data_IF_319732400542
#
_entry.id   IF_319732400542
#
_cell.length_a   1.000
_cell.length_b   1.000
_cell.length_c   1.000
_cell.angle_alpha   90.00
_cell.angle_beta   90.00
_cell.angle_gamma   90.00
#
_symmetry.space_group_name_H-M   'P 1'
#
loop_
_entity.id
_entity.type
_entity.pdbx_description
1 polymer ?
#
# COMPACT_ATOMS: atom_id res chain seq x y z
N UNK A 1 -56.90 23.60 11.74
CA UNK A 1 -55.53 22.47 11.69
C UNK A 1 -54.45 23.13 11.23
N UNK A 2 -53.04 23.54 12.14
CA UNK A 2 -52.24 23.84 11.70
C UNK A 2 -50.53 22.59 11.50
N UNK A 3 -50.47 22.09 11.07
CA UNK A 3 -49.71 21.14 10.97
C UNK A 3 -48.38 21.56 11.59
N UNK A 4 -48.39 20.56 12.51
CA UNK A 4 -46.98 20.32 13.36
C UNK A 4 -45.61 19.94 12.26
N UNK A 5 -44.61 21.07 12.17
CA UNK A 5 -43.23 20.61 11.95
C UNK A 5 -42.70 19.88 12.59
N UNK A 6 -42.14 18.90 12.68
CA UNK A 6 -41.66 17.71 13.05
C UNK A 6 -39.66 18.27 12.63
N UNK A 7 -39.84 19.12 13.63
CA UNK A 7 -38.33 19.35 13.86
C UNK A 7 -37.19 18.02 14.16
N UNK A 8 -36.88 17.20 12.91
CA UNK A 8 -35.99 16.06 13.19
C UNK A 8 -34.38 16.46 13.58
N UNK A 9 -34.17 16.08 15.15
CA UNK A 9 -33.12 16.66 15.63
C UNK A 9 -32.16 15.87 15.44
N UNK A 10 -30.69 16.08 14.51
CA UNK A 10 -29.86 15.25 14.54
C UNK A 10 -29.53 14.58 15.26
N UNK A 11 -29.51 13.03 15.09
CA UNK A 11 -29.38 11.80 15.88
C UNK A 11 -28.08 11.92 16.28
N UNK A 12 -28.18 12.16 17.78
CA UNK A 12 -26.50 12.24 18.54
C UNK A 12 -25.10 11.18 17.81
N UNK A 13 -26.02 10.24 17.55
CA UNK A 13 -24.98 9.44 16.83
C UNK A 13 -24.22 9.66 15.81
N UNK A 14 -24.88 10.43 14.91
CA UNK A 14 -24.21 11.06 13.95
C UNK A 14 -23.37 11.83 14.25
N UNK A 15 -23.84 13.08 14.70
CA UNK A 15 -22.55 13.62 15.37
C UNK A 15 -21.55 13.71 16.14
N UNK A 16 -21.24 12.98 16.63
CA UNK A 16 -19.97 12.30 16.93
C UNK A 16 -19.10 11.19 16.04
N UNK A 17 -19.70 10.47 15.64
CA UNK A 17 -18.71 10.11 14.31
C UNK A 17 -18.51 11.20 13.32
N UNK A 18 -19.35 12.29 12.88
CA UNK A 18 -18.82 13.30 12.39
C UNK A 18 -17.26 14.11 12.61
N UNK A 19 -17.83 14.12 13.69
CA UNK A 19 -16.93 14.89 14.75
C UNK A 19 -15.04 13.88 14.79
N UNK A 20 -15.18 12.74 15.12
CA UNK A 20 -13.81 11.75 14.49
C UNK A 20 -13.88 11.53 13.37
N UNK A 21 -14.33 12.10 12.64
CA UNK A 21 -14.08 11.80 11.14
C UNK A 21 -13.26 13.15 11.00
N UNK A 22 -13.61 14.20 11.41
CA UNK A 22 -13.08 15.76 11.57
C UNK A 22 -11.86 15.23 11.91
N UNK A 23 -11.70 15.30 13.34
CA UNK A 23 -10.27 15.13 14.01
C UNK A 23 -9.23 13.68 13.22
N UNK A 24 -9.32 12.82 12.64
CA UNK A 24 -8.88 12.11 11.55
C UNK A 24 -8.63 12.75 10.11
N UNK A 25 -8.98 13.38 9.49
CA UNK A 25 -8.63 14.56 8.65
C UNK A 25 -7.70 15.60 8.80
N UNK A 26 -7.70 16.27 9.71
CA UNK A 26 -7.03 17.18 10.54
C UNK A 26 -5.77 16.69 10.90
N UNK A 27 -5.78 15.36 11.56
CA UNK A 27 -4.61 14.69 11.68
C UNK A 27 -3.57 13.97 10.94
N UNK A 28 -4.34 13.62 9.51
CA UNK A 28 -3.33 13.47 8.36
C UNK A 28 -3.49 14.97 7.74
N UNK A 29 -3.75 15.80 7.84
CA UNK A 29 -2.94 16.82 7.07
C UNK A 29 -2.03 17.76 8.21
N UNK A 30 -1.97 17.14 9.35
CA UNK A 30 -1.16 17.98 9.62
C UNK A 30 0.02 17.13 9.34
N UNK A 31 0.03 15.62 9.42
CA UNK A 31 0.79 14.50 9.53
C UNK A 31 1.86 14.93 7.92
N UNK A 32 1.00 15.10 6.72
CA UNK A 32 1.47 15.93 5.71
C UNK A 32 2.05 17.19 5.56
N UNK A 33 1.81 17.89 6.01
CA UNK A 33 2.15 19.61 6.45
C UNK A 33 4.03 19.00 7.05
N UNK A 34 3.95 18.50 8.35
CA UNK A 34 5.19 18.05 9.23
C UNK A 34 6.17 17.23 8.04
N UNK A 35 5.56 16.27 7.55
CA UNK A 35 6.09 15.31 6.46
C UNK A 35 6.70 15.79 5.60
N UNK A 36 6.26 16.63 5.21
CA UNK A 36 6.56 17.24 4.04
C UNK A 36 7.96 18.70 3.78
N UNK A 37 7.77 19.12 5.29
CA UNK A 37 8.76 20.26 5.50
C UNK A 37 10.30 19.81 6.21
N UNK A 38 9.56 18.17 6.94
CA UNK A 38 10.63 17.18 7.72
C UNK A 38 11.55 16.45 6.81
N UNK A 39 10.93 15.95 5.69
CA UNK A 39 11.07 15.14 4.82
C UNK A 39 12.79 14.78 4.66
N UNK A 40 13.59 16.01 4.37
CA UNK A 40 15.30 15.82 4.08
C UNK A 40 15.85 15.49 5.21
N UNK A 41 15.39 15.89 6.42
CA UNK A 41 15.96 15.75 7.66
C UNK A 41 15.52 14.06 7.89
N UNK A 42 14.67 13.68 7.91
CA UNK A 42 14.34 12.64 8.54
C UNK A 42 14.23 11.38 7.18
N UNK A 43 14.38 11.65 6.78
CA UNK A 43 14.41 10.85 5.21
C UNK A 43 15.90 10.64 4.62
N UNK A 44 16.72 9.42 4.50
CA UNK A 44 17.57 9.19 4.52
C UNK A 44 18.63 9.82 4.75
N UNK A 45 18.66 10.52 6.02
CA UNK A 45 19.48 11.22 5.78
C UNK A 45 20.59 10.86 7.56
N UNK A 46 20.57 9.42 7.46
CA UNK A 46 21.97 8.73 7.75
C UNK A 46 22.87 7.92 6.44
N UNK A 47 24.16 8.17 6.62
CA UNK A 47 24.80 7.63 5.18
C UNK A 47 24.82 5.90 5.49
N UNK A 48 24.62 5.43 6.30
CA UNK A 48 24.26 3.93 6.77
C UNK A 48 22.93 3.09 6.30
N UNK A 49 22.30 4.29 6.38
CA UNK A 49 20.94 3.81 5.53
C UNK A 49 21.17 3.84 4.00
N UNK A 50 21.15 4.63 3.67
CA UNK A 50 21.63 4.99 2.18
C UNK A 50 22.50 4.15 1.80
N UNK A 51 23.53 3.78 2.28
CA UNK A 51 24.49 2.73 1.91
C UNK A 51 23.20 1.48 1.52
N UNK A 52 22.63 1.13 3.09
CA UNK A 52 21.95 -0.16 3.05
C UNK A 52 20.99 -0.66 1.62
N UNK A 53 20.25 0.65 1.40
CA UNK A 53 19.29 1.19 0.00
C UNK A 53 19.89 0.43 -0.75
N UNK A 54 21.51 1.16 -1.15
CA UNK A 54 22.02 0.68 -2.09
C UNK A 54 21.92 -0.47 -2.34
N UNK A 55 22.81 -0.95 -0.95
CA UNK A 55 23.10 -2.95 -1.76
C UNK A 55 21.74 -3.63 -1.47
N UNK A 56 20.74 -3.45 -1.20
CA UNK A 56 19.81 -4.30 -1.34
C UNK A 56 18.80 -3.57 -2.91
N UNK A 57 18.80 -2.19 -3.04
CA UNK A 57 18.83 -1.78 -4.45
C UNK A 57 19.58 -2.83 -5.62
N UNK A 58 21.04 -3.18 -5.18
CA UNK A 58 21.76 -4.10 -6.06
C UNK A 58 21.46 -5.67 -5.95
N UNK A 59 21.45 -6.17 -4.86
CA UNK A 59 20.62 -7.19 -4.51
C UNK A 59 19.24 -7.61 -5.44
N UNK A 60 18.22 -6.98 -5.33
CA UNK A 60 16.81 -6.63 -6.09
C UNK A 60 16.77 -6.71 -7.38
N UNK A 61 18.10 -5.48 -8.00
CA UNK A 61 18.09 -5.65 -9.26
C UNK A 61 19.24 -7.36 -10.02
N UNK A 62 19.87 -7.93 -9.36
CA UNK A 62 20.22 -9.05 -9.74
C UNK A 62 19.38 -10.79 -9.17
N UNK A 63 18.40 -10.85 -8.21
CA UNK A 63 17.37 -11.47 -8.60
C UNK A 63 16.79 -11.27 -9.88
N UNK A 64 15.78 -10.18 -9.82
CA UNK A 64 14.96 -9.35 -10.73
C UNK A 64 14.95 -10.58 -12.17
N UNK A 65 16.06 -10.49 -12.03
CA UNK A 65 16.90 -11.00 -13.87
C UNK A 65 16.36 -12.26 -13.75
N UNK A 66 16.60 -13.02 -12.88
CA UNK A 66 16.05 -14.43 -12.61
C UNK A 66 14.81 -15.20 -12.03
N UNK A 67 14.51 -14.36 -10.94
CA UNK A 67 13.73 -15.02 -10.53
C UNK A 67 12.13 -15.06 -11.41
N UNK A 68 11.68 -16.18 -11.22
CA UNK A 68 10.23 -16.89 -12.00
C UNK A 68 9.18 -17.26 -10.74
N UNK A 69 7.63 -17.12 -11.65
CA UNK A 69 6.60 -17.42 -10.50
C UNK A 69 6.81 -18.45 -9.28
N UNK A 70 7.24 -19.56 -9.70
CA UNK A 70 7.38 -20.96 -9.43
C UNK A 70 8.96 -20.90 -8.19
N UNK A 71 9.33 -20.02 -8.30
CA UNK A 71 10.65 -19.93 -7.32
C UNK A 71 9.89 -19.16 -5.30
N UNK A 72 8.83 -19.15 -6.07
CA UNK A 72 7.65 -18.36 -4.47
C UNK A 72 6.36 -19.16 -4.44
N UNK A 73 6.57 -20.55 -5.52
CA UNK A 73 4.86 -21.43 -5.26
C UNK A 73 3.65 -20.72 -5.76
N UNK A 74 3.78 -19.85 -6.62
CA UNK A 74 2.81 -18.95 -7.21
C UNK A 74 2.86 -20.14 -8.00
N UNK A 75 1.04 -20.82 -7.98
CA UNK A 75 -0.02 -21.60 -8.90
C UNK A 75 0.05 -20.57 -10.21
N UNK A 76 0.34 -21.44 -11.64
CA UNK A 76 -0.20 -20.78 -12.82
C UNK A 76 -2.01 -20.16 -12.64
N UNK A 77 -2.85 -20.86 -12.22
CA UNK A 77 -3.94 -20.01 -11.83
C UNK A 77 -3.90 -18.32 -11.55
N UNK A 78 -2.62 -18.02 -10.63
CA UNK A 78 -2.69 -16.73 -10.26
C UNK A 78 -1.13 -15.76 -10.94
N UNK A 79 -1.08 -16.65 -12.02
CA UNK A 79 -0.40 -15.70 -12.79
C UNK A 79 -1.00 -15.39 -14.16
N UNK A 80 -1.01 -13.93 -13.73
CA UNK A 80 -1.34 -12.49 -14.41
C UNK A 80 -0.63 -11.45 -14.58
N UNK A 81 0.00 -11.58 -15.27
CA UNK A 81 1.06 -10.51 -15.90
C UNK A 81 0.44 -8.74 -15.91
N UNK A 82 -1.23 -8.55 -16.46
CA UNK A 82 -1.46 -7.53 -16.22
C UNK A 82 -1.55 -7.05 -15.20
N UNK A 83 -2.23 -8.05 -13.90
CA UNK A 83 -2.80 -7.45 -12.58
C UNK A 83 -1.23 -7.38 -12.03
N UNK A 84 -0.67 -7.99 -12.29
CA UNK A 84 0.90 -7.60 -11.82
C UNK A 84 1.59 -6.55 -12.02
N UNK A 85 1.88 -6.05 -13.03
CA UNK A 85 2.04 -4.54 -13.68
C UNK A 85 1.04 -4.00 -12.92
N UNK A 86 -0.05 -3.92 -12.70
CA UNK A 86 -1.11 -2.96 -12.32
C UNK A 86 -0.37 -2.52 -10.68
N UNK A 87 -0.18 -4.14 -9.66
CA UNK A 87 -0.16 -4.00 -8.34
C UNK A 87 1.67 -3.06 -8.52
N UNK A 88 2.69 -3.39 -9.34
CA UNK A 88 3.35 -3.12 -9.57
C UNK A 88 3.30 -1.29 -9.84
N UNK A 89 2.83 -0.47 -10.72
CA UNK A 89 2.58 0.51 -10.51
C UNK A 89 2.05 1.51 -9.59
N UNK A 90 0.75 0.78 -9.13
CA UNK A 90 0.87 1.07 -7.38
C UNK A 90 1.72 1.55 -6.38
N UNK A 91 2.52 0.41 -6.27
CA UNK A 91 3.39 0.48 -5.16
C UNK A 91 4.61 1.15 -5.80
N UNK A 92 5.42 1.32 -7.18
CA UNK A 92 6.28 2.79 -7.57
C UNK A 92 5.21 4.01 -7.27
N UNK A 93 4.27 4.50 -7.20
CA UNK A 93 4.11 5.69 -6.70
C UNK A 93 4.45 5.69 -5.14
N UNK A 94 4.87 5.29 -4.62
CA UNK A 94 5.29 5.40 -3.11
C UNK A 94 6.37 6.46 -2.93
N UNK A 95 7.53 6.72 -4.08
CA UNK A 95 8.22 7.17 -3.68
C UNK A 95 7.59 8.97 -4.17
N UNK A 96 6.64 8.86 -4.74
CA UNK A 96 6.13 10.36 -5.60
C UNK A 96 5.57 10.74 -4.19
N UNK A 97 5.52 10.36 -3.05
CA UNK A 97 4.54 10.92 -1.85
C UNK A 97 5.52 11.09 -0.59
N UNK A 98 5.61 11.91 0.11
CA UNK A 98 6.59 12.54 1.27
C UNK A 98 5.67 11.78 2.72
N UNK A 99 4.72 11.62 2.52
CA UNK A 99 3.70 11.94 3.64
C UNK A 99 3.48 10.58 4.07
N UNK A 100 3.74 9.43 5.09
CA UNK A 100 3.71 7.92 5.42
C UNK A 100 2.72 7.50 5.30
N UNK A 101 1.11 8.36 5.29
CA UNK A 101 0.13 7.73 5.08
C UNK A 101 -0.38 7.53 3.44
N UNK A 102 0.45 8.48 2.39
CA UNK A 102 -0.05 8.40 1.26
C UNK A 102 0.96 7.38 0.76
N UNK A 103 1.92 6.88 1.51
CA UNK A 103 2.96 6.00 1.04
C UNK A 103 1.98 4.15 1.29
N UNK A 104 1.71 4.28 2.16
CA UNK A 104 0.62 3.33 3.06
C UNK A 104 -0.43 3.35 1.94
N UNK A 105 -1.25 4.20 1.53
CA UNK A 105 -1.86 3.73 0.57
C UNK A 105 -1.59 3.17 -0.98
N UNK A 106 -0.12 3.73 -1.23
CA UNK A 106 0.06 3.20 -2.45
C UNK A 106 0.57 1.25 -2.07
N UNK A 107 0.66 1.23 -1.11
CA UNK A 107 0.90 -0.40 -0.20
C UNK A 107 -0.21 -1.19 -0.39
N UNK A 108 -1.32 -0.25 -0.30
CA UNK A 108 -2.70 -0.81 0.37
C UNK A 108 -3.18 -0.95 -1.11
N UNK A 109 -3.42 -0.38 -1.82
CA UNK A 109 -3.54 -0.20 -3.42
C UNK A 109 -2.97 -1.15 -4.53
N UNK A 110 -2.15 -1.52 -4.20
CA UNK A 110 -1.23 -2.67 -4.14
C UNK A 110 -1.62 -3.90 -4.11
N UNK A 111 -1.95 -4.32 -2.68
CA UNK A 111 -2.57 -5.17 -2.13
C UNK A 111 -3.93 -5.80 -2.40
N UNK A 112 -4.76 -4.76 -3.04
CA UNK A 112 -6.05 -4.16 -3.01
C UNK A 112 -6.20 -5.34 -4.53
N UNK A 113 -5.18 -4.51 -5.49
CA UNK A 113 -5.22 -5.16 -6.82
C UNK A 113 -4.51 -7.13 -6.76
N UNK A 114 -3.31 -7.05 -5.86
CA UNK A 114 -3.88 -8.39 -5.95
C UNK A 114 -4.92 -9.41 -5.15
N UNK A 115 -5.49 -8.76 -4.03
CA UNK A 115 -6.16 -9.83 -3.82
C UNK A 115 -7.63 -10.05 -4.77
N UNK A 116 -7.73 -9.04 -5.33
CA UNK A 116 -8.55 -8.81 -6.49
C UNK A 116 -8.32 -9.54 -7.47
N UNK A 117 -7.30 -9.88 -8.34
CA UNK A 117 -7.12 -10.80 -8.66
C UNK A 117 -6.64 -12.46 -8.32
N UNK A 118 -6.61 -12.40 -7.12
CA UNK A 118 -6.72 -13.52 -6.66
C UNK A 118 -8.02 -14.09 -6.23
N UNK A 119 -8.59 -13.35 -5.92
CA UNK A 119 -10.35 -13.29 -5.99
C UNK A 119 -11.31 -14.03 -7.17
N UNK A 120 -10.35 -12.92 -8.48
CA UNK A 120 -10.87 -13.37 -9.93
C UNK A 120 -10.32 -14.93 -10.40
N UNK A 121 -9.36 -15.38 -9.75
CA UNK A 121 -8.71 -16.60 -10.19
C UNK A 121 -9.88 -17.52 -9.71
N UNK A 122 -9.71 -17.54 -8.17
CA UNK A 122 -10.64 -18.09 -7.72
C UNK A 122 -12.17 -18.36 -8.15
N UNK A 123 -12.70 -17.69 -8.87
CA UNK A 123 -14.08 -17.54 -9.16
C UNK A 123 -13.83 -19.06 -9.96
N UNK A 124 -12.53 -19.65 -10.66
CA UNK A 124 -12.57 -21.28 -11.38
C UNK A 124 -12.29 -22.19 -10.10
N UNK A 125 -11.93 -21.83 -8.94
CA UNK A 125 -11.48 -23.05 -8.15
C UNK A 125 -12.51 -22.87 -6.60
N UNK A 126 -12.98 -23.87 -6.05
CA UNK A 126 -13.73 -23.99 -4.82
C UNK A 126 -13.15 -23.10 -3.75
N UNK A 127 -11.90 -22.84 -3.98
CA UNK A 127 -10.91 -22.51 -2.87
C UNK A 127 -10.86 -20.82 -2.80
N UNK A 128 -11.34 -20.32 -1.81
CA UNK A 128 -11.00 -19.10 -1.25
C UNK A 128 -9.53 -18.41 -0.97
N UNK A 129 -9.15 -17.62 -1.86
CA UNK A 129 -7.41 -17.49 -1.59
C UNK A 129 -6.78 -16.94 -0.42
N UNK A 130 -5.92 -17.73 0.19
CA UNK A 130 -5.34 -16.75 1.65
C UNK A 130 -3.97 -16.25 1.68
N UNK A 131 -3.52 -16.24 2.48
CA UNK A 131 -2.16 -15.48 2.93
C UNK A 131 -1.54 -16.39 1.89
N UNK A 132 -1.38 -17.74 1.93
CA UNK A 132 -0.46 -18.77 1.43
C UNK A 132 -0.58 -18.51 -0.01
N UNK A 133 -1.68 -18.19 -0.93
CA UNK A 133 -1.14 -17.16 -2.42
C UNK A 133 -1.26 -15.89 -2.36
N UNK A 134 -1.67 -14.73 -1.36
CA UNK A 134 -1.27 -13.61 -1.62
C UNK A 134 0.33 -13.39 -0.96
N UNK A 135 1.05 -13.82 0.03
CA UNK A 135 2.19 -13.32 0.29
C UNK A 135 3.36 -13.63 -0.81
N UNK A 136 3.58 -14.89 -1.50
CA UNK A 136 4.24 -14.97 -2.59
C UNK A 136 3.90 -13.96 -3.92
N UNK A 137 2.70 -13.56 -4.16
CA UNK A 137 2.74 -12.67 -5.16
C UNK A 137 3.13 -11.52 -4.73
N UNK A 138 2.90 -10.84 -3.77
CA UNK A 138 3.25 -9.92 -2.94
C UNK A 138 4.66 -9.67 -3.32
N UNK A 139 5.91 -10.49 -2.55
CA UNK A 139 6.88 -10.77 -2.76
C UNK A 139 7.62 -10.77 -4.31
N UNK A 140 7.18 -11.33 -5.18
CA UNK A 140 7.21 -11.66 -7.01
C UNK A 140 6.90 -10.11 -6.95
N UNK A 141 5.40 -9.22 -7.14
CA UNK A 141 5.55 -7.88 -7.40
C UNK A 141 6.29 -7.03 -6.81
N UNK A 142 6.81 -7.42 -5.50
CA UNK A 142 7.84 -6.41 -4.52
C UNK A 142 9.74 -6.28 -5.53
N UNK A 143 10.05 -7.44 -5.49
CA UNK A 143 10.81 -7.91 -6.33
C UNK A 143 11.21 -6.97 -8.34
N UNK A 144 10.07 -7.74 -8.48
CA UNK A 144 9.62 -7.13 -9.94
C UNK A 144 9.73 -4.85 -9.82
N UNK A 145 9.12 -4.76 -8.90
CA UNK A 145 9.37 -3.08 -8.54
C UNK A 145 10.54 -2.48 -9.05
N UNK A 146 11.30 -1.78 -9.42
CA UNK A 146 12.32 -1.36 -9.43
C UNK A 146 11.89 0.24 -8.15
N UNK A 147 12.33 -0.33 -7.07
CA UNK A 147 12.51 0.87 -6.07
C UNK A 147 13.88 1.47 -5.36
N UNK A 148 14.33 2.66 -5.59
CA UNK A 148 15.58 2.78 -5.18
C UNK A 148 15.47 3.31 -4.24
N UNK A 149 14.79 2.87 -2.82
CA UNK A 149 14.35 3.01 -1.83
C UNK A 149 13.77 2.45 -0.89
N UNK A 150 13.77 0.81 -0.80
CA UNK A 150 13.44 -0.36 0.04
C UNK A 150 13.84 0.09 1.77
N UNK A 151 14.60 0.53 2.23
CA UNK A 151 14.76 1.00 3.39
C UNK A 151 13.92 1.29 4.55
N UNK A 152 13.93 2.79 3.93
CA UNK A 152 12.80 4.09 4.61
C UNK A 152 11.76 3.12 4.79
N UNK A 153 11.36 2.66 3.79
CA UNK A 153 9.68 2.11 3.45
C UNK A 153 8.87 1.65 4.81
N UNK A 154 10.51 0.42 5.81
CA UNK A 154 10.13 -0.12 7.11
C UNK A 154 9.66 0.81 7.94
N UNK A 155 11.27 1.65 8.11
CA UNK A 155 11.56 2.71 9.75
C UNK A 155 10.20 3.59 9.43
N UNK A 156 9.01 4.19 8.59
CA UNK A 156 8.37 4.73 8.59
C UNK A 156 6.85 4.41 8.89
N UNK A 157 6.71 3.42 8.80
CA UNK A 157 5.57 2.46 9.02
C UNK A 157 5.68 1.99 11.00
#
# INVERSE_FOLDING_TARGET
MISKRTHHAPDQNTTSVQNSNEYKYAGQGLEKYVMTKLFTRVFASHPDDVKLDHQLSEKMALIQQFIRPENLDIKRTFQNETSWLLAQKELQKINMYKAPRDKLVCILNCCKVIGNLLLHASISSEDVPGADEFLPVLIYVTIKVRLNIYHYMIYLL
#
